data_IF_043641177584
#
_entry.id   IF_043641177584
#
_cell.length_a   1.000
_cell.length_b   1.000
_cell.length_c   1.000
_cell.angle_alpha   90.00
_cell.angle_beta   90.00
_cell.angle_gamma   90.00
#
_symmetry.space_group_name_H-M   'P 1'
#
loop_
_entity.id
_entity.type
_entity.pdbx_description
1 polymer ?
#
# COMPACT_ATOMS: atom_id res chain seq x y z
N UNK A 1 12.82 24.34 -19.82
CA UNK A 1 11.87 23.53 -20.13
C UNK A 1 12.31 22.37 -20.81
N UNK A 2 13.20 21.54 -20.04
CA UNK A 2 13.83 20.35 -20.69
C UNK A 2 14.64 19.61 -19.75
N UNK A 3 14.79 19.19 -17.95
CA UNK A 3 15.12 18.38 -17.12
C UNK A 3 14.01 17.85 -16.38
N UNK A 4 12.93 17.67 -17.34
CA UNK A 4 11.95 16.52 -16.43
C UNK A 4 11.69 14.80 -17.31
N UNK A 5 13.18 14.90 -17.89
CA UNK A 5 13.23 13.90 -18.54
C UNK A 5 14.28 12.49 -18.10
N UNK A 6 14.50 12.55 -17.00
CA UNK A 6 15.46 11.13 -16.63
C UNK A 6 15.17 10.92 -14.57
N UNK A 7 13.47 10.50 -14.89
CA UNK A 7 13.11 9.53 -13.31
C UNK A 7 14.07 8.43 -14.04
N UNK A 8 15.26 8.13 -13.64
CA UNK A 8 15.90 6.90 -13.96
C UNK A 8 15.45 6.09 -12.67
N UNK A 9 14.80 4.82 -12.48
CA UNK A 9 14.20 4.22 -11.98
C UNK A 9 15.42 3.70 -11.46
N UNK A 10 15.73 4.33 -10.36
CA UNK A 10 17.05 3.18 -9.42
C UNK A 10 16.37 2.69 -7.94
N UNK A 11 16.34 1.34 -8.23
CA UNK A 11 15.98 0.19 -7.65
C UNK A 11 16.87 0.04 -5.98
N UNK A 12 17.90 0.97 -6.21
CA UNK A 12 19.12 1.40 -4.57
C UNK A 12 18.64 2.79 -4.40
N UNK A 13 17.61 3.57 -5.09
CA UNK A 13 16.70 4.48 -4.25
C UNK A 13 15.95 4.33 -2.69
N UNK A 14 17.06 5.25 -1.93
CA UNK A 14 16.46 4.65 -0.44
C UNK A 14 14.72 5.13 -0.17
N UNK A 15 14.64 5.68 -1.00
CA UNK A 15 13.01 6.45 -1.37
C UNK A 15 12.01 5.02 -1.70
N UNK A 16 12.61 4.22 -2.70
CA UNK A 16 11.68 3.29 -3.28
C UNK A 16 11.78 2.10 -2.51
N UNK A 17 12.47 1.82 -1.51
CA UNK A 17 13.23 0.78 -0.41
C UNK A 17 11.76 1.05 0.45
N UNK A 18 12.29 2.59 1.31
CA UNK A 18 11.09 3.13 2.40
C UNK A 18 9.96 2.73 1.80
N UNK A 19 9.28 3.15 0.84
CA UNK A 19 7.95 3.18 0.29
C UNK A 19 7.34 1.87 0.00
N UNK A 20 8.10 0.53 -0.17
CA UNK A 20 8.08 -0.88 -0.31
C UNK A 20 7.58 -1.27 1.33
N UNK A 21 8.42 -0.80 2.19
CA UNK A 21 8.55 -1.17 3.51
C UNK A 21 7.42 -0.77 4.23
N UNK A 22 6.51 0.33 3.90
CA UNK A 22 5.34 1.05 4.52
C UNK A 22 4.63 0.29 3.49
N UNK A 23 4.36 0.62 2.58
CA UNK A 23 3.21 -0.49 1.58
C UNK A 23 3.18 -2.07 2.51
N UNK A 24 4.01 -2.33 2.68
CA UNK A 24 4.42 -3.56 3.07
C UNK A 24 3.31 -3.65 4.75
N UNK A 25 3.70 -2.75 5.72
CA UNK A 25 2.89 -2.38 6.62
C UNK A 25 1.99 -2.15 7.17
N UNK A 26 1.52 -1.44 5.81
CA UNK A 26 0.40 -0.65 5.75
C UNK A 26 -0.58 -1.97 4.96
N UNK A 27 -0.36 -2.90 4.50
CA UNK A 27 -0.97 -4.01 4.30
C UNK A 27 -0.99 -5.33 5.12
N UNK A 28 -0.41 -5.36 6.54
CA UNK A 28 -0.16 -6.52 7.22
C UNK A 28 -1.46 -5.51 7.86
N UNK A 29 -1.18 -4.24 8.59
CA UNK A 29 -2.45 -3.72 9.30
C UNK A 29 -3.86 -3.64 8.76
N UNK A 30 -4.04 -3.89 7.34
CA UNK A 30 -5.21 -4.13 6.62
C UNK A 30 -5.42 -5.02 6.82
N UNK A 31 -5.38 -6.51 6.89
CA UNK A 31 -5.42 -7.84 7.24
C UNK A 31 -5.55 -7.73 8.85
N UNK A 32 -4.96 -7.25 9.33
CA UNK A 32 -5.18 -7.38 10.65
C UNK A 32 -6.47 -6.62 11.42
N UNK A 33 -6.32 -5.62 10.80
CA UNK A 33 -8.03 -4.93 11.04
C UNK A 33 -9.42 -5.71 10.20
N UNK A 34 -9.18 -6.42 8.84
CA UNK A 34 -10.39 -7.22 8.66
C UNK A 34 -10.27 -8.29 9.26
N UNK A 35 -9.37 -9.07 10.40
CA UNK A 35 -9.64 -10.12 10.73
C UNK A 35 -10.20 -9.34 12.45
N UNK A 36 -9.96 -8.31 13.12
CA UNK A 36 -10.60 -7.69 13.95
C UNK A 36 -11.73 -7.49 13.60
N UNK A 37 -12.40 -6.68 12.27
CA UNK A 37 -13.41 -6.51 11.80
C UNK A 37 -14.36 -7.71 12.12
N UNK A 38 -13.99 -8.83 11.51
CA UNK A 38 -15.05 -10.26 11.22
C UNK A 38 -15.21 -10.91 12.69
N UNK A 39 -13.86 -10.86 13.81
CA UNK A 39 -14.22 -11.20 14.52
C UNK A 39 -15.12 -10.29 16.18
N UNK A 40 -15.53 -8.92 15.70
CA UNK A 40 -16.56 -7.98 16.13
C UNK A 40 -17.56 -8.17 15.60
N UNK A 41 -17.82 -9.10 14.21
CA UNK A 41 -19.14 -9.03 13.76
C UNK A 41 -19.40 -10.61 14.51
N UNK A 42 -18.95 -11.62 14.76
CA UNK A 42 -18.93 -12.80 15.84
C UNK A 42 -19.37 -12.34 16.84
N UNK A 43 -19.11 -11.50 17.61
CA UNK A 43 -19.24 -10.93 19.22
C UNK A 43 -20.71 -10.17 18.79
N UNK A 44 -21.51 -9.44 17.62
CA UNK A 44 -22.50 -8.48 17.66
C UNK A 44 -22.04 -7.18 17.86
N UNK A 45 -20.42 -6.76 18.06
CA UNK A 45 -19.70 -5.75 17.96
C UNK A 45 -19.79 -4.89 16.87
N UNK A 46 -21.01 -4.32 16.36
CA UNK A 46 -20.90 -3.87 14.94
C UNK A 46 -20.83 -2.38 14.70
N UNK A 47 -20.17 -1.51 15.56
CA UNK A 47 -19.79 -0.23 15.60
C UNK A 47 -18.25 -0.80 15.68
N UNK A 48 -17.59 -1.69 16.35
CA UNK A 48 -16.18 -1.86 16.06
C UNK A 48 -15.72 -2.64 14.74
N UNK A 49 -16.44 -3.65 14.19
CA UNK A 49 -16.38 -4.24 13.35
C UNK A 49 -16.35 -2.93 11.80
N UNK A 50 -17.06 -2.22 11.70
CA UNK A 50 -17.38 -1.36 10.79
C UNK A 50 -16.42 -0.60 11.12
N UNK A 51 -16.12 0.23 12.31
CA UNK A 51 -14.38 1.69 12.21
C UNK A 51 -13.20 0.35 11.96
N UNK A 52 -13.06 -0.93 12.26
CA UNK A 52 -12.43 -2.14 11.88
C UNK A 52 -12.22 -2.16 10.36
N UNK A 53 -13.37 -2.28 9.44
CA UNK A 53 -13.48 -2.35 8.20
C UNK A 53 -13.18 -1.17 7.32
N UNK A 54 -13.41 0.39 8.12
CA UNK A 54 -13.12 1.87 7.48
C UNK A 54 -11.79 1.76 7.93
N UNK A 55 -11.03 1.55 8.44
CA UNK A 55 -9.24 1.23 8.86
C UNK A 55 -8.60 0.28 7.85
N UNK A 56 -9.26 -0.57 7.50
CA UNK A 56 -8.93 -1.78 6.31
C UNK A 56 -8.75 -1.42 4.95
N UNK A 57 -9.88 -0.52 4.90
CA UNK A 57 -9.80 0.42 3.67
C UNK A 57 -8.84 1.20 3.47
N UNK A 58 -9.10 1.54 4.19
CA UNK A 58 -7.54 2.89 4.33
C UNK A 58 -6.47 2.72 4.53
N UNK A 59 -6.63 1.66 4.93
CA UNK A 59 -4.62 1.27 5.11
C UNK A 59 -4.48 0.47 4.34
N UNK A 60 -5.03 -0.33 3.34
CA UNK A 60 -4.94 -0.95 1.90
C UNK A 60 -4.92 -0.07 0.65
N UNK A 61 -5.84 0.82 0.99
CA UNK A 61 -5.93 1.94 -0.20
C UNK A 61 -4.30 2.65 -0.21
N UNK A 62 -3.95 3.09 1.03
CA UNK A 62 -2.60 3.71 0.97
C UNK A 62 -1.61 2.59 0.92
N UNK A 63 -1.40 1.23 1.10
CA UNK A 63 -0.64 0.46 0.60
C UNK A 63 -0.43 0.37 -0.96
N UNK A 64 -1.03 0.37 -2.05
CA UNK A 64 -1.54 0.27 -2.89
C UNK A 64 -0.64 1.28 -3.89
N UNK A 65 -0.78 2.47 -2.97
CA UNK A 65 -0.48 3.96 -3.22
C UNK A 65 1.16 3.69 -3.18
N UNK A 66 1.66 3.38 -2.39
CA UNK A 66 2.84 3.04 -1.87
C UNK A 66 3.74 1.93 -2.80
N UNK A 67 2.67 0.93 -3.67
CA UNK A 67 3.44 0.12 -4.26
C UNK A 67 3.09 0.53 -6.13
N UNK A 68 2.00 1.37 -6.05
CA UNK A 68 1.55 1.67 -7.31
C UNK A 68 2.77 3.13 -7.67
N UNK A 69 3.18 3.41 -6.84
CA UNK A 69 4.41 4.61 -6.70
C UNK A 69 5.64 3.92 -7.48
N UNK A 70 5.84 2.41 -7.25
CA UNK A 70 7.28 1.36 -7.40
C UNK A 70 7.01 1.26 -8.87
N UNK A 71 5.53 0.87 -9.29
CA UNK A 71 5.34 0.13 -10.47
C UNK A 71 5.58 0.89 -11.38
N UNK A 72 4.60 2.34 -11.36
CA UNK A 72 5.10 3.32 -12.38
C UNK A 72 6.43 3.51 -13.21
N UNK A 73 7.22 3.25 -12.37
CA UNK A 73 8.87 3.59 -12.78
C UNK A 73 9.54 2.12 -13.30
N UNK A 74 8.05 1.43 -13.40
CA UNK A 74 9.17 0.24 -14.52
C UNK A 74 9.37 0.53 -16.20
N UNK A 75 10.74 0.66 -17.13
CA UNK A 75 10.94 0.97 -17.75
C UNK A 75 9.74 0.51 -19.16
N UNK A 76 8.83 0.90 -19.86
CA UNK A 76 8.15 0.46 -20.96
C UNK A 76 9.10 -0.18 -22.14
N UNK A 77 10.46 -0.50 -21.81
CA UNK A 77 11.55 -0.81 -22.47
C UNK A 77 12.45 -2.38 -22.52
N UNK A 78 11.44 -2.82 -21.70
CA UNK A 78 12.55 -4.48 -21.59
C UNK A 78 12.22 -5.18 -22.61
N UNK A 79 13.45 -5.37 -23.40
CA UNK A 79 13.14 -6.02 -24.66
C UNK A 79 12.38 -7.42 -23.92
N UNK A 80 11.56 -8.11 -25.19
CA UNK A 80 11.20 -9.23 -24.85
C UNK A 80 11.92 -10.31 -25.30
#
# INVERSE_FOLDING_TARGET
MAEMAESRYDPDDPFTETLATTGLFLLVTAIIAVAFGLASWGMSETLMAVLAGVAAVLSFTASILCFKAQATELPADAPA
#
